data_IF_450051765566
#
_entry.id   IF_450051765566
#
_cell.length_a   1.000
_cell.length_b   1.000
_cell.length_c   1.000
_cell.angle_alpha   90.00
_cell.angle_beta   90.00
_cell.angle_gamma   90.00
#
_symmetry.space_group_name_H-M   'P 1'
#
loop_
_entity.id
_entity.type
_entity.pdbx_description
1 polymer ?
#
# COMPACT_ATOMS: atom_id res chain seq x y z
N UNK A 1 -47.81 18.39 61.51
CA UNK A 1 -47.08 18.08 60.40
C UNK A 1 -45.81 17.33 60.51
N UNK A 2 -46.04 16.20 59.90
CA UNK A 2 -45.51 16.07 58.57
C UNK A 2 -45.51 14.23 58.48
N UNK A 3 -46.56 13.42 58.18
CA UNK A 3 -45.85 12.36 57.88
C UNK A 3 -45.23 12.12 56.61
N UNK A 4 -44.14 11.51 56.42
CA UNK A 4 -43.74 10.89 55.32
C UNK A 4 -43.00 9.49 55.21
N UNK A 5 -43.83 8.80 54.33
CA UNK A 5 -44.16 7.53 53.94
C UNK A 5 -43.05 7.15 53.67
N UNK A 6 -41.52 6.41 53.60
CA UNK A 6 -40.96 5.50 52.33
C UNK A 6 -41.10 4.27 51.85
N UNK A 7 -41.62 5.06 50.75
CA UNK A 7 -42.16 3.59 50.17
C UNK A 7 -41.01 3.37 49.40
N UNK A 8 -40.34 1.85 49.74
CA UNK A 8 -39.64 0.93 48.72
C UNK A 8 -40.08 1.07 47.27
N UNK A 9 -39.20 1.36 46.39
CA UNK A 9 -39.28 1.20 45.07
C UNK A 9 -38.25 0.11 44.81
N UNK A 10 -38.92 -1.18 44.18
CA UNK A 10 -37.92 -1.98 43.91
C UNK A 10 -37.67 -1.58 42.14
N UNK A 11 -36.26 -2.51 41.84
CA UNK A 11 -35.98 -1.99 40.53
C UNK A 11 -36.12 -2.61 39.13
N UNK A 12 -37.17 -2.06 38.21
CA UNK A 12 -37.77 -2.47 37.07
C UNK A 12 -37.15 -3.44 36.39
N UNK A 13 -37.49 -5.11 36.43
CA UNK A 13 -36.76 -5.98 35.70
C UNK A 13 -36.43 -5.67 34.05
N UNK A 14 -35.25 -5.24 33.37
CA UNK A 14 -34.99 -4.50 32.21
C UNK A 14 -34.99 -6.33 31.75
N UNK A 15 -36.20 -6.42 30.81
CA UNK A 15 -35.84 -6.91 30.22
C UNK A 15 -34.76 -7.43 29.12
N UNK A 16 -34.15 -8.80 29.13
CA UNK A 16 -32.84 -8.85 28.14
C UNK A 16 -34.25 -9.11 26.75
N UNK A 17 -34.36 -8.27 26.16
CA UNK A 17 -33.95 -7.92 24.64
C UNK A 17 -33.41 -8.58 23.96
N UNK A 18 -33.02 -9.59 23.85
CA UNK A 18 -31.70 -10.84 22.95
C UNK A 18 -32.24 -9.83 21.55
N UNK A 19 -31.18 -8.89 21.24
CA UNK A 19 -31.00 -8.55 19.96
C UNK A 19 -31.08 -9.40 18.95
N UNK A 20 -32.06 -9.50 18.22
CA UNK A 20 -31.98 -10.54 17.22
C UNK A 20 -30.37 -10.65 16.90
N UNK A 21 -29.90 -11.77 16.23
CA UNK A 21 -28.71 -12.09 15.78
C UNK A 21 -28.67 -11.72 14.56
N UNK A 22 -27.52 -11.29 14.11
CA UNK A 22 -27.61 -11.04 12.33
C UNK A 22 -27.37 -12.47 12.23
N UNK A 23 -28.60 -12.56 10.97
CA UNK A 23 -28.24 -13.81 10.17
C UNK A 23 -26.63 -14.23 9.96
N UNK A 24 -26.45 -15.08 10.86
CA UNK A 24 -24.91 -16.08 10.68
C UNK A 24 -24.11 -16.15 9.90
N UNK A 25 -23.35 -15.00 9.21
CA UNK A 25 -22.71 -15.33 7.79
C UNK A 25 -22.04 -16.38 7.72
N UNK A 26 -21.96 -17.23 7.15
CA UNK A 26 -20.96 -18.91 7.02
C UNK A 26 -20.79 -18.51 5.86
N UNK A 27 -19.07 -18.71 6.14
CA UNK A 27 -18.47 -19.04 5.36
C UNK A 27 -17.46 -19.89 4.99
N UNK A 28 -17.77 -20.64 3.64
CA UNK A 28 -17.35 -21.68 3.59
C UNK A 28 -16.25 -21.73 2.20
N UNK A 29 -14.81 -21.80 2.62
CA UNK A 29 -14.04 -22.25 1.78
C UNK A 29 -13.33 -23.56 1.49
N UNK A 30 -13.07 -23.60 0.25
CA UNK A 30 -12.74 -24.67 -0.72
C UNK A 30 -11.64 -25.23 -0.76
N UNK A 31 -11.07 -25.84 0.25
CA UNK A 31 -10.06 -26.97 0.44
C UNK A 31 -9.28 -27.79 -0.21
N UNK A 32 -10.39 -28.12 -1.27
CA UNK A 32 -10.32 -29.74 -2.15
C UNK A 32 -9.58 -28.75 -3.37
N UNK A 33 -9.59 -27.71 -4.18
CA UNK A 33 -9.29 -27.13 -5.13
C UNK A 33 -8.76 -25.40 -4.42
N UNK A 34 -7.17 -25.67 -4.60
CA UNK A 34 -6.33 -24.92 -4.24
C UNK A 34 -6.23 -23.80 -5.50
N UNK A 35 -6.04 -22.55 -5.03
CA UNK A 35 -6.59 -21.90 -6.01
C UNK A 35 -5.14 -21.38 -6.57
N UNK A 36 -5.57 -19.76 -6.90
CA UNK A 36 -3.56 -19.58 -7.14
C UNK A 36 -3.28 -18.89 -6.26
N UNK A 37 -1.67 -18.58 -6.15
CA UNK A 37 -0.42 -18.37 -5.35
C UNK A 37 -1.09 -16.66 -5.21
N UNK A 38 -0.82 -16.69 -3.73
CA UNK A 38 -1.12 -15.16 -2.75
C UNK A 38 -0.30 -14.46 -3.68
N UNK A 39 -0.67 -13.59 -3.67
CA UNK A 39 0.08 -12.11 -4.74
C UNK A 39 0.75 -11.32 -3.51
N UNK A 40 1.97 -10.90 -3.40
CA UNK A 40 2.81 -10.35 -2.12
C UNK A 40 2.26 -8.54 -2.56
N UNK A 41 1.25 -8.33 -2.61
CA UNK A 41 0.41 -7.01 -2.72
C UNK A 41 1.29 -5.85 -1.75
N UNK A 42 1.21 -6.17 -0.46
CA UNK A 42 1.48 -5.86 0.67
C UNK A 42 3.02 -4.91 1.11
N UNK A 43 3.55 -3.89 -0.51
CA UNK A 43 4.07 -3.06 -0.18
C UNK A 43 3.63 -1.62 0.65
N UNK A 44 5.05 -0.96 0.32
CA UNK A 44 4.67 0.21 1.07
C UNK A 44 5.85 1.02 0.45
N UNK A 45 5.75 2.95 0.57
CA UNK A 45 6.76 3.43 0.97
C UNK A 45 7.73 4.13 1.75
N UNK A 46 8.71 4.64 1.32
CA UNK A 46 9.56 4.87 2.40
C UNK A 46 11.08 4.08 2.48
N UNK A 47 11.46 4.55 3.58
CA UNK A 47 12.06 3.07 4.10
C UNK A 47 12.42 3.04 6.06
N UNK A 48 12.97 2.08 6.49
CA UNK A 48 13.01 2.14 7.80
C UNK A 48 14.14 2.80 8.97
N UNK A 49 15.11 4.22 8.16
CA UNK A 49 15.40 4.99 8.88
C UNK A 49 14.81 6.57 8.74
N UNK A 50 14.17 7.11 9.76
CA UNK A 50 13.66 7.95 9.85
C UNK A 50 13.65 9.13 11.21
N UNK A 51 13.41 10.56 11.22
CA UNK A 51 13.87 11.30 11.59
C UNK A 51 15.46 12.07 11.64
N UNK A 52 16.07 12.09 10.65
CA UNK A 52 17.54 12.83 10.81
C UNK A 52 18.64 12.43 11.96
N UNK A 53 18.63 10.64 11.80
CA UNK A 53 19.90 9.42 12.36
C UNK A 53 18.84 8.83 13.75
N UNK A 54 17.82 9.43 14.21
CA UNK A 54 17.27 9.00 15.42
C UNK A 54 16.65 8.17 15.31
N UNK A 55 15.64 7.60 14.66
CA UNK A 55 15.24 6.55 14.52
C UNK A 55 15.74 5.15 13.30
N UNK A 56 16.01 4.04 14.03
CA UNK A 56 16.34 2.95 13.27
C UNK A 56 14.79 2.00 13.10
N UNK A 57 14.22 1.98 12.15
CA UNK A 57 12.86 0.82 12.29
C UNK A 57 13.35 -0.40 11.12
N UNK A 58 14.70 -0.72 10.91
CA UNK A 58 14.66 -1.79 10.49
C UNK A 58 14.92 -3.25 11.02
N UNK A 59 14.50 -3.22 12.35
CA UNK A 59 14.31 -4.44 12.83
C UNK A 59 12.25 -4.53 12.42
N UNK A 60 11.53 -4.08 12.77
CA UNK A 60 10.08 -3.58 12.13
C UNK A 60 10.14 -3.73 10.81
N UNK A 61 10.61 -3.36 10.03
CA UNK A 61 10.77 -3.80 8.57
C UNK A 61 11.05 -5.05 7.94
N UNK A 62 12.02 -5.31 9.24
CA UNK A 62 12.24 -7.47 8.56
C UNK A 62 11.37 -8.15 9.12
N UNK A 63 10.98 -7.15 10.33
CA UNK A 63 9.72 -8.65 10.81
C UNK A 63 8.31 -8.37 10.00
N UNK A 64 8.20 -7.28 9.44
CA UNK A 64 6.65 -6.73 8.65
C UNK A 64 6.97 -7.72 7.26
N UNK A 65 8.70 -7.78 6.91
CA UNK A 65 8.98 -8.39 5.51
C UNK A 65 8.28 -7.66 4.21
N UNK A 66 7.93 -6.34 3.98
CA UNK A 66 7.43 -6.25 2.96
C UNK A 66 7.79 -6.22 1.69
N UNK A 67 7.16 -6.98 1.00
CA UNK A 67 7.76 -6.88 -0.32
C UNK A 67 8.32 -5.86 -1.01
N UNK A 68 7.81 -4.76 -1.22
CA UNK A 68 8.39 -3.54 -1.97
C UNK A 68 8.39 -2.35 -1.25
N UNK A 69 9.74 -1.51 -1.32
CA UNK A 69 9.61 -0.01 -0.98
C UNK A 69 9.67 1.05 -2.34
N UNK A 70 8.46 1.52 -2.36
CA UNK A 70 9.00 2.78 -3.01
C UNK A 70 9.49 3.98 -2.97
N UNK A 71 10.12 4.39 -3.64
CA UNK A 71 10.79 5.21 -2.96
C UNK A 71 10.60 7.07 -3.43
N UNK A 72 9.70 7.21 -2.64
CA UNK A 72 9.27 8.73 -2.73
C UNK A 72 8.49 9.33 -1.42
N UNK A 73 8.74 11.16 -1.34
CA UNK A 73 8.98 11.33 0.32
C UNK A 73 9.43 10.52 1.45
N UNK A 74 10.64 10.40 1.02
CA UNK A 74 11.89 9.55 1.96
C UNK A 74 12.44 11.27 2.27
N UNK A 75 12.16 11.15 3.62
CA UNK A 75 13.12 12.35 4.86
C UNK A 75 14.10 12.09 5.17
N UNK A 76 15.10 10.92 5.09
CA UNK A 76 16.29 10.74 5.66
C UNK A 76 17.66 10.90 5.40
N UNK A 77 19.07 11.72 6.06
CA UNK A 77 18.55 12.35 7.29
C UNK A 77 18.02 13.94 7.09
N UNK A 78 18.06 14.17 5.33
CA UNK A 78 17.65 15.52 4.85
C UNK A 78 16.07 15.24 4.27
N UNK A 79 15.09 16.46 3.89
CA UNK A 79 14.07 16.32 3.22
C UNK A 79 14.56 15.61 1.16
N UNK A 80 13.78 14.45 1.11
CA UNK A 80 14.28 13.90 -0.14
C UNK A 80 15.62 13.64 -0.77
N UNK A 81 16.01 12.69 0.04
CA UNK A 81 17.34 12.10 0.03
C UNK A 81 17.49 11.14 -1.38
N UNK A 82 16.27 10.86 -1.80
CA UNK A 82 16.05 10.10 -3.17
C UNK A 82 16.13 10.34 -4.11
N UNK A 83 16.17 12.17 -4.54
CA UNK A 83 15.79 12.74 -5.28
C UNK A 83 16.69 12.90 -6.60
N UNK A 84 16.44 13.42 -7.71
CA UNK A 84 17.74 13.43 -8.56
C UNK A 84 18.01 14.69 -7.95
N UNK A 85 18.12 15.82 -7.93
CA UNK A 85 18.39 16.91 -7.00
C UNK A 85 19.03 16.63 -5.96
N UNK A 86 18.53 16.03 -5.09
CA UNK A 86 19.60 15.27 -4.26
C UNK A 86 20.95 14.59 -4.26
N UNK A 87 20.85 13.96 -5.24
CA UNK A 87 22.08 12.73 -5.91
C UNK A 87 22.75 13.34 -6.97
N UNK A 88 22.46 14.86 -7.81
CA UNK A 88 23.25 15.55 -8.45
C UNK A 88 22.72 16.91 -8.40
N UNK A 89 23.50 17.51 -7.41
CA UNK A 89 23.10 18.83 -6.99
C UNK A 89 23.59 19.82 -7.64
N UNK A 90 24.65 19.75 -8.75
CA UNK A 90 25.16 20.45 -10.02
C UNK A 90 24.88 20.55 -11.28
N UNK A 91 23.69 20.56 -12.12
CA UNK A 91 23.19 20.19 -13.20
C UNK A 91 23.91 21.10 -14.00
N UNK A 92 25.36 21.71 -13.72
CA UNK A 92 26.19 22.45 -14.76
C UNK A 92 26.86 20.76 -15.14
N UNK A 93 27.06 20.16 -13.98
CA UNK A 93 28.37 19.15 -13.97
C UNK A 93 27.69 18.18 -14.94
N UNK A 94 29.37 17.03 -15.06
CA UNK A 94 29.04 16.12 -15.91
C UNK A 94 28.59 15.34 -15.65
N UNK A 95 27.39 14.95 -16.14
CA UNK A 95 26.74 13.30 -15.85
C UNK A 95 27.75 12.19 -15.77
N UNK A 96 28.74 11.96 -17.01
CA UNK A 96 29.32 10.45 -17.27
C UNK A 96 30.67 11.04 -15.62
N UNK A 97 31.22 12.01 -15.23
CA UNK A 97 31.97 12.16 -14.08
C UNK A 97 31.23 11.18 -12.53
N UNK A 98 32.28 10.63 -12.26
CA UNK A 98 31.63 9.92 -10.64
C UNK A 98 31.58 11.18 -9.46
N UNK A 99 32.71 11.92 -9.70
CA UNK A 99 32.80 13.22 -8.96
C UNK A 99 31.16 14.13 -9.11
N UNK A 100 30.39 14.23 -9.73
CA UNK A 100 29.16 15.25 -9.62
C UNK A 100 28.13 14.64 -8.97
N UNK A 101 28.39 13.41 -8.75
CA UNK A 101 26.99 12.39 -7.89
C UNK A 101 27.23 12.47 -6.36
N UNK A 102 26.68 12.84 -5.68
CA UNK A 102 26.52 12.78 -3.76
C UNK A 102 25.25 11.47 -3.70
N UNK A 103 26.52 10.35 -3.74
CA UNK A 103 24.99 9.17 -3.38
C UNK A 103 25.58 8.64 -2.00
N UNK A 104 26.25 9.70 -1.21
CA UNK A 104 26.70 8.73 0.13
C UNK A 104 25.30 8.62 1.10
N UNK A 105 24.72 9.84 1.16
CA UNK A 105 23.18 9.83 1.92
C UNK A 105 22.02 8.71 1.00
N UNK A 106 21.71 8.57 0.09
CA UNK A 106 21.31 7.49 -0.71
C UNK A 106 21.75 6.02 -0.28
N UNK A 107 22.87 6.37 -0.61
CA UNK A 107 23.49 4.54 -0.78
C UNK A 107 22.62 4.16 0.84
N UNK A 108 23.21 4.85 1.89
CA UNK A 108 22.91 4.62 3.39
C UNK A 108 21.00 4.40 3.59
N UNK A 109 20.53 5.18 2.98
CA UNK A 109 19.02 4.89 3.18
C UNK A 109 18.82 3.65 1.93
N UNK A 110 18.99 3.56 0.72
CA UNK A 110 18.51 2.12 -0.46
C UNK A 110 19.21 0.93 0.70
N UNK A 111 20.29 1.17 1.01
CA UNK A 111 21.19 -0.52 2.04
C UNK A 111 20.25 -0.90 3.37
N UNK A 112 19.76 0.13 3.23
CA UNK A 112 19.09 0.02 5.32
C UNK A 112 17.93 -1.11 4.25
N UNK A 113 17.08 -0.55 3.58
CA UNK A 113 15.59 -1.10 2.61
C UNK A 113 16.26 -1.89 1.96
N UNK A 114 17.40 -2.26 1.27
CA UNK A 114 18.05 -3.83 0.63
C UNK A 114 18.03 -4.71 2.34
N UNK A 115 18.89 -4.38 2.90
CA UNK A 115 19.25 -5.19 4.27
C UNK A 115 17.67 -5.67 4.93
N UNK A 116 16.96 -4.80 5.13
CA UNK A 116 15.77 -5.24 5.32
C UNK A 116 14.92 -6.61 4.50
N UNK A 117 15.49 -6.77 3.23
CA UNK A 117 15.23 -7.90 3.24
C UNK A 117 13.63 -7.61 1.45
N UNK A 118 13.64 -6.09 1.49
CA UNK A 118 12.92 -5.44 0.77
C UNK A 118 12.80 -5.02 -0.49
N UNK A 119 12.44 -5.45 -1.56
CA UNK A 119 12.54 -5.19 -3.24
C UNK A 119 12.53 -3.78 -3.35
N UNK A 120 13.07 -2.93 -4.31
CA UNK A 120 13.05 -1.41 -4.19
C UNK A 120 12.59 -1.24 -5.86
N UNK A 121 11.40 -0.20 -5.62
CA UNK A 121 10.41 0.85 -6.68
C UNK A 121 11.53 2.04 -6.35
N UNK A 122 12.40 2.24 -7.65
CA UNK A 122 13.40 3.44 -7.40
C UNK A 122 12.98 4.51 -8.13
N UNK A 123 12.04 5.76 -7.90
CA UNK A 123 11.63 6.80 -8.36
C UNK A 123 12.31 7.92 -8.48
N UNK A 124 12.92 8.17 -10.16
CA UNK A 124 13.42 8.91 -10.73
C UNK A 124 13.22 10.42 -10.90
N UNK A 125 13.16 11.36 -9.92
CA UNK A 125 12.34 12.51 -10.14
C UNK A 125 12.19 13.40 -8.85
N UNK A 126 11.72 14.01 -8.42
CA UNK A 126 11.23 15.22 -7.33
C UNK A 126 10.18 14.67 -6.15
N UNK A 127 10.58 14.76 -4.87
CA UNK A 127 9.51 14.41 -4.09
C UNK A 127 8.51 16.07 -4.00
N UNK A 128 6.60 15.88 -3.53
CA UNK A 128 6.02 16.55 -3.54
C UNK A 128 6.59 18.08 -2.82
N UNK A 129 6.60 19.72 -2.90
CA UNK A 129 6.64 20.37 -2.23
C UNK A 129 5.48 20.76 -1.90
N UNK A 130 4.84 20.84 -0.83
CA UNK A 130 3.66 22.04 -0.19
C UNK A 130 3.67 23.23 -0.14
N UNK A 131 5.68 23.73 -0.40
CA UNK A 131 5.64 25.09 0.41
C UNK A 131 5.07 26.30 -0.88
N UNK A 132 4.90 27.33 -1.07
CA UNK A 132 4.63 28.52 -1.74
C UNK A 132 5.45 28.39 -2.55
N UNK A 133 6.58 28.47 -2.44
CA UNK A 133 7.79 28.76 -3.22
C UNK A 133 8.06 27.31 -3.64
N UNK A 134 8.30 26.84 -4.85
CA UNK A 134 8.44 25.68 -5.59
C UNK A 134 10.32 25.94 -6.26
N UNK A 135 11.17 24.95 -5.78
CA UNK A 135 12.47 25.23 -5.84
C UNK A 135 12.57 24.01 -6.72
N UNK A 136 11.94 22.81 -6.86
CA UNK A 136 12.64 21.35 -6.62
C UNK A 136 12.00 20.66 -8.34
N UNK A 137 10.98 21.10 -8.18
CA UNK A 137 9.70 20.28 -8.84
C UNK A 137 9.49 20.87 -10.42
N UNK A 138 10.34 21.60 -10.62
CA UNK A 138 10.64 22.84 -12.07
C UNK A 138 11.00 21.81 -13.19
N UNK A 139 10.19 21.73 -14.70
CA UNK A 139 11.12 20.70 -15.72
C UNK A 139 12.24 21.31 -15.59
N UNK A 140 13.39 19.99 -15.98
CA UNK A 140 14.88 19.99 -16.18
C UNK A 140 15.20 20.92 -17.28
N UNK A 141 16.30 22.04 -17.36
CA UNK A 141 16.42 22.73 -18.42
C UNK A 141 17.02 21.87 -20.04
N UNK A 142 17.12 20.89 -19.66
CA UNK A 142 17.98 19.62 -20.89
C UNK A 142 17.68 18.61 -19.99
N UNK A 143 16.44 17.73 -21.08
CA UNK A 143 16.23 16.22 -20.71
C UNK A 143 16.81 15.32 -20.95
N UNK A 144 17.49 15.51 -22.33
CA UNK A 144 18.58 14.66 -22.27
C UNK A 144 19.58 14.89 -21.54
N UNK A 145 20.10 15.83 -20.80
CA UNK A 145 21.45 16.06 -19.65
C UNK A 145 20.31 15.23 -18.82
N UNK A 146 19.43 15.47 -18.47
CA UNK A 146 18.52 14.60 -17.18
C UNK A 146 18.75 13.57 -17.05
N UNK A 147 18.59 12.56 -18.31
CA UNK A 147 17.94 11.27 -18.46
C UNK A 147 19.48 10.63 -18.60
N UNK A 148 20.70 11.20 -18.66
CA UNK A 148 22.28 10.61 -18.53
C UNK A 148 22.14 10.98 -16.95
N UNK A 149 21.64 11.64 -16.51
CA UNK A 149 22.20 11.90 -14.90
C UNK A 149 21.19 10.63 -14.30
N UNK A 150 20.06 10.55 -14.75
CA UNK A 150 19.41 9.18 -14.57
C UNK A 150 19.68 7.55 -14.46
N UNK A 151 20.82 7.64 -15.83
CA UNK A 151 21.19 6.64 -15.93
C UNK A 151 22.34 6.32 -14.90
N UNK A 152 23.20 7.52 -14.74
CA UNK A 152 24.18 7.34 -13.73
C UNK A 152 24.07 6.50 -12.49
N UNK A 153 22.49 7.27 -11.96
CA UNK A 153 22.05 7.03 -10.47
C UNK A 153 21.70 5.03 -10.83
N UNK A 154 21.06 4.70 -12.14
CA UNK A 154 20.84 3.27 -12.34
C UNK A 154 21.59 2.50 -12.44
N UNK A 155 23.05 2.82 -13.25
CA UNK A 155 24.50 2.40 -13.43
C UNK A 155 24.98 1.91 -11.48
N UNK A 156 24.78 3.39 -10.87
CA UNK A 156 25.99 2.94 -9.62
C UNK A 156 24.74 2.31 -8.75
N UNK A 157 23.33 2.23 -9.00
CA UNK A 157 22.66 0.43 -8.11
C UNK A 157 22.29 -0.75 -8.63
N UNK A 158 22.64 -0.96 -10.14
CA UNK A 158 22.81 -1.49 -11.02
C UNK A 158 24.06 -2.33 -11.00
N UNK A 159 24.97 -1.62 -11.66
CA UNK A 159 26.42 -2.05 -12.53
C UNK A 159 27.44 -2.20 -11.50
N UNK A 160 27.54 -1.33 -10.38
CA UNK A 160 28.84 -0.72 -8.93
C UNK A 160 29.39 0.13 -10.10
N UNK A 161 28.48 1.16 -10.72
CA UNK A 161 29.90 2.37 -11.17
C UNK A 161 29.35 3.58 -9.91
N UNK A 162 31.00 4.20 -9.88
CA UNK A 162 30.83 5.43 -8.94
C UNK A 162 31.00 4.42 -7.61
N UNK A 163 31.77 3.38 -7.15
CA UNK A 163 32.03 2.63 -6.10
C UNK A 163 30.59 2.11 -5.67
N UNK A 164 29.45 2.09 -6.54
CA UNK A 164 28.06 1.37 -6.19
C UNK A 164 27.87 0.05 -6.09
N UNK A 165 26.67 -0.38 -5.96
CA UNK A 165 26.33 -1.74 -5.99
C UNK A 165 25.79 -2.87 -7.30
N UNK A 166 25.49 -3.98 -6.85
CA UNK A 166 24.87 -4.74 -8.05
C UNK A 166 23.23 -5.27 -7.10
N UNK A 167 22.28 -4.22 -7.08
CA UNK A 167 21.24 -4.43 -5.97
C UNK A 167 20.64 -4.98 -7.01
N UNK A 168 19.32 -5.78 -6.67
CA UNK A 168 18.48 -6.45 -7.36
C UNK A 168 17.03 -5.51 -7.77
N UNK A 169 17.54 -4.01 -8.13
CA UNK A 169 16.44 -3.05 -8.46
C UNK A 169 15.53 -3.51 -9.48
N UNK A 170 14.82 -3.60 -9.53
CA UNK A 170 13.93 -4.06 -11.11
C UNK A 170 12.98 -2.97 -12.03
N UNK A 171 12.72 -2.19 -10.79
CA UNK A 171 11.73 -1.46 -11.49
C UNK A 171 11.81 0.30 -11.19
N UNK A 172 12.08 1.15 -12.26
CA UNK A 172 12.62 2.41 -12.47
C UNK A 172 11.28 3.36 -12.55
N UNK A 173 10.96 4.08 -11.59
CA UNK A 173 10.00 5.03 -11.77
C UNK A 173 10.00 6.41 -12.98
N UNK A 174 9.52 6.92 -13.76
CA UNK A 174 9.36 8.16 -14.27
C UNK A 174 9.27 9.16 -13.34
N UNK A 175 9.28 10.22 -12.48
CA UNK A 175 8.57 10.97 -12.04
C UNK A 175 7.58 10.76 -10.95
N UNK A 176 6.93 11.88 -10.60
CA UNK A 176 5.72 11.47 -9.22
C UNK A 176 4.49 12.74 -9.69
N UNK A 177 3.36 12.34 -9.69
CA UNK A 177 2.59 13.04 -9.96
C UNK A 177 2.62 14.17 -11.14
N UNK A 178 3.11 14.50 -12.10
CA UNK A 178 3.27 15.35 -13.04
C UNK A 178 1.97 16.25 -13.48
N UNK A 179 0.49 15.32 -13.35
CA UNK A 179 -0.37 16.23 -13.13
C UNK A 179 -0.99 16.46 -11.96
N UNK A 180 -0.46 16.39 -10.57
CA UNK A 180 -0.61 17.85 -9.18
C UNK A 180 0.33 18.85 -9.52
N UNK A 181 -0.69 19.93 -10.10
CA UNK A 181 0.34 21.07 -9.75
C UNK A 181 -0.04 22.12 -9.26
N UNK A 182 0.54 23.37 -8.97
CA UNK A 182 1.87 23.03 -8.85
C UNK A 182 2.80 21.97 -8.28
N UNK A 183 2.57 21.44 -7.38
CA UNK A 183 3.47 20.75 -6.24
C UNK A 183 4.06 19.93 -6.13
N UNK A 184 4.37 19.15 -7.69
CA UNK A 184 5.20 18.35 -8.32
C UNK A 184 5.37 18.07 -9.54
N UNK A 185 5.06 19.04 -10.53
CA UNK A 185 5.12 19.30 -11.43
C UNK A 185 4.89 21.28 -12.01
N UNK A 186 5.75 22.29 -12.22
CA UNK A 186 5.81 23.15 -12.43
C UNK A 186 5.29 23.34 -13.84
N UNK A 187 6.23 22.44 -14.94
CA UNK A 187 5.59 22.55 -16.31
C UNK A 187 4.50 22.68 -17.09
N UNK A 188 4.54 22.34 -18.44
CA UNK A 188 3.23 21.94 -19.15
C UNK A 188 3.18 20.66 -18.94
N UNK A 189 1.85 19.49 -19.38
CA UNK A 189 1.48 18.38 -19.76
C UNK A 189 2.72 18.10 -20.81
N UNK A 190 2.89 19.16 -22.26
CA UNK A 190 3.88 19.02 -23.39
C UNK A 190 5.15 18.88 -22.89
N UNK A 191 6.02 19.34 -21.91
CA UNK A 191 7.02 19.49 -21.23
C UNK A 191 6.89 18.40 -20.29
N UNK A 192 6.28 17.68 -19.62
CA UNK A 192 6.75 16.50 -19.21
C UNK A 192 6.40 15.50 -20.25
N UNK A 193 5.42 15.53 -21.17
CA UNK A 193 5.42 14.31 -22.11
C UNK A 193 6.88 14.26 -22.88
N UNK A 194 7.63 15.35 -23.11
CA UNK A 194 9.09 15.43 -23.73
C UNK A 194 9.84 14.95 -22.71
N UNK A 195 9.64 15.23 -21.33
CA UNK A 195 11.03 14.40 -20.22
C UNK A 195 10.52 13.13 -20.66
N UNK A 196 9.75 12.78 -20.44
CA UNK A 196 9.49 11.22 -20.40
C UNK A 196 9.89 10.35 -21.35
N UNK A 197 9.14 11.07 -22.60
CA UNK A 197 9.92 10.42 -24.11
C UNK A 197 11.05 10.21 -24.07
N UNK A 198 12.22 11.43 -23.86
CA UNK A 198 13.39 11.34 -23.39
C UNK A 198 14.38 10.40 -22.91
N UNK A 199 13.12 10.27 -21.69
CA UNK A 199 13.93 9.75 -20.07
C UNK A 199 13.73 8.42 -20.53
N UNK A 200 12.51 7.81 -20.79
CA UNK A 200 12.06 6.46 -21.11
C UNK A 200 13.17 5.89 -22.26
N UNK A 201 13.31 6.22 -23.41
CA UNK A 201 14.29 5.80 -24.61
C UNK A 201 15.58 5.56 -23.74
N UNK A 202 16.54 6.65 -23.46
CA UNK A 202 17.35 6.67 -22.96
C UNK A 202 17.75 5.64 -21.75
N UNK A 203 17.21 5.29 -21.61
CA UNK A 203 17.03 4.33 -19.98
C UNK A 203 16.79 2.61 -20.81
N UNK A 204 15.76 2.88 -21.23
CA UNK A 204 15.98 1.54 -22.22
C UNK A 204 16.62 1.00 -22.92
N UNK A 205 17.35 1.82 -23.74
CA UNK A 205 18.52 1.65 -24.70
C UNK A 205 19.78 1.30 -23.74
N UNK A 206 19.95 1.97 -22.50
CA UNK A 206 21.30 1.23 -21.87
C UNK A 206 20.56 0.27 -21.02
N UNK A 207 19.65 -0.21 -20.54
CA UNK A 207 19.51 -0.70 -19.42
C UNK A 207 17.83 -2.26 -20.24
N UNK A 208 18.58 -2.47 -21.17
CA UNK A 208 16.89 -3.02 -21.99
C UNK A 208 16.47 -4.67 -20.93
N UNK A 209 16.81 -4.57 -20.04
CA UNK A 209 16.38 -5.91 -18.94
C UNK A 209 15.41 -5.14 -17.72
N UNK A 210 16.00 -4.24 -17.56
CA UNK A 210 14.92 -3.06 -16.43
C UNK A 210 13.78 -2.62 -16.74
N UNK A 211 12.85 -2.32 -15.88
CA UNK A 211 11.48 -1.96 -15.80
C UNK A 211 11.23 -0.45 -15.91
N UNK A 212 10.73 -0.31 -16.76
CA UNK A 212 10.64 1.62 -17.10
C UNK A 212 8.95 1.89 -17.25
N UNK A 213 8.82 2.67 -16.12
CA UNK A 213 7.75 3.13 -15.72
C UNK A 213 7.19 4.53 -15.59
N UNK A 214 5.97 4.67 -15.20
CA UNK A 214 5.90 5.71 -14.64
C UNK A 214 4.57 6.47 -14.83
N UNK A 215 3.70 7.35 -14.66
CA UNK A 215 4.53 8.65 -14.42
C UNK A 215 4.27 8.97 -12.69
N UNK A 216 3.47 7.80 -11.63
CA UNK A 216 2.82 7.67 -10.60
C UNK A 216 1.60 8.83 -10.93
N UNK A 217 0.95 8.62 -11.38
CA UNK A 217 -0.40 9.43 -11.85
C UNK A 217 -0.81 10.16 -10.36
N UNK A 218 -1.11 11.12 -10.20
CA UNK A 218 -1.88 11.75 -9.03
C UNK A 218 -3.19 11.05 -9.06
N UNK A 219 -4.09 11.74 -9.89
CA UNK A 219 -5.22 12.10 -10.68
C UNK A 219 -5.40 10.62 -11.57
N UNK A 220 -5.83 9.67 -11.16
CA UNK A 220 -6.09 8.20 -11.87
C UNK A 220 -7.20 8.81 -13.27
N UNK A 221 -8.39 9.32 -12.88
CA UNK A 221 -9.34 9.90 -13.48
C UNK A 221 -9.97 9.85 -12.57
N UNK A 222 -11.80 9.58 -13.19
CA UNK A 222 -13.39 9.81 -12.67
C UNK A 222 -13.58 8.36 -12.87
N UNK A 223 -14.24 8.09 -11.70
CA UNK A 223 -15.01 6.87 -11.71
C UNK A 223 -16.67 7.26 -11.70
N UNK A 224 -17.52 6.16 -12.83
CA UNK A 224 -18.54 6.17 -13.06
C UNK A 224 -18.96 5.21 -12.83
N UNK A 225 -19.56 5.23 -11.45
CA UNK A 225 -20.16 3.42 -11.36
C UNK A 225 -18.95 2.58 -11.11
N UNK A 226 -18.35 1.54 -12.31
CA UNK A 226 -17.40 0.47 -12.40
C UNK A 226 -16.19 1.12 -13.58
N UNK A 227 -16.83 2.11 -14.51
CA UNK A 227 -16.35 2.65 -15.57
C UNK A 227 -14.95 3.91 -15.16
N UNK A 228 -13.97 3.47 -15.23
CA UNK A 228 -13.01 5.17 -15.13
C UNK A 228 -12.46 5.41 -16.40
N UNK A 229 -13.03 6.87 -16.88
CA UNK A 229 -12.83 7.61 -17.32
C UNK A 229 -11.18 8.39 -17.06
N UNK A 230 -10.47 8.28 -18.31
CA UNK A 230 -8.96 8.58 -18.04
C UNK A 230 -9.07 10.06 -18.31
N UNK A 231 -7.82 11.00 -17.55
CA UNK A 231 -7.55 12.03 -17.55
C UNK A 231 -7.76 12.69 -18.77
N UNK A 232 -7.38 14.04 -19.35
CA UNK A 232 -6.82 14.15 -20.22
C UNK A 232 -5.19 14.04 -20.13
N UNK A 233 -4.49 14.12 -19.57
CA UNK A 233 -3.31 14.04 -19.36
C UNK A 233 -3.14 12.36 -19.87
N UNK A 234 -3.72 11.83 -19.64
CA UNK A 234 -3.30 10.03 -19.18
C UNK A 234 -3.49 9.68 -20.55
N UNK A 235 -4.52 9.72 -21.14
CA UNK A 235 -4.84 10.04 -22.60
C UNK A 235 -3.73 10.02 -23.73
N UNK A 236 -3.40 11.63 -23.42
CA UNK A 236 -2.55 12.29 -24.08
C UNK A 236 -0.99 11.40 -23.83
N UNK A 237 -0.81 11.19 -22.57
CA UNK A 237 0.17 10.44 -22.41
C UNK A 237 0.68 8.90 -22.94
N UNK A 238 -0.49 8.37 -23.18
CA UNK A 238 -0.64 6.66 -23.87
C UNK A 238 -0.36 7.15 -25.06
N UNK A 239 -1.45 8.16 -26.00
CA UNK A 239 -1.38 8.53 -26.97
C UNK A 239 0.38 8.97 -27.75
N UNK A 240 0.74 9.41 -26.69
CA UNK A 240 2.22 10.22 -27.14
C UNK A 240 3.19 8.93 -27.03
N UNK A 241 2.77 8.09 -26.09
CA UNK A 241 3.84 6.59 -25.96
C UNK A 241 3.88 5.96 -27.10
N UNK A 242 2.42 5.57 -27.37
CA UNK A 242 2.25 4.33 -28.88
C UNK A 242 2.53 5.42 -30.15
N UNK A 243 2.55 6.51 -30.13
CA UNK A 243 3.32 7.47 -31.49
C UNK A 243 4.50 7.62 -31.89
N UNK A 244 5.29 7.62 -30.81
CA UNK A 244 6.58 7.86 -30.77
C UNK A 244 7.62 6.45 -30.11
N UNK A 245 6.55 5.10 -30.09
CA UNK A 245 7.20 3.96 -29.87
C UNK A 245 7.96 4.14 -28.38
N UNK A 246 7.64 4.97 -27.19
CA UNK A 246 8.24 5.03 -26.11
C UNK A 246 8.04 3.79 -25.48
N UNK A 247 9.12 3.20 -24.65
CA UNK A 247 8.98 1.87 -23.47
C UNK A 247 7.59 2.44 -22.46
N UNK A 248 7.09 1.96 -22.02
CA UNK A 248 6.36 1.78 -20.74
C UNK A 248 6.06 0.50 -20.44
N UNK A 249 6.74 -0.17 -19.56
CA UNK A 249 6.76 -1.61 -18.82
C UNK A 249 6.01 -1.70 -17.91
N UNK A 250 5.53 -0.22 -17.46
CA UNK A 250 4.74 -0.41 -16.34
C UNK A 250 3.96 1.14 -16.27
N UNK A 251 2.99 1.11 -16.15
CA UNK A 251 2.26 2.43 -15.31
C UNK A 251 1.88 2.47 -14.43
N UNK A 252 2.19 3.40 -13.75
CA UNK A 252 1.59 3.83 -12.33
C UNK A 252 0.91 4.81 -11.59
N UNK A 253 -0.07 4.89 -10.99
CA UNK A 253 -1.08 5.43 -10.35
C UNK A 253 -1.52 5.59 -8.85
N UNK A 254 -1.99 6.24 -8.41
CA UNK A 254 -2.14 6.75 -7.10
C UNK A 254 -4.19 6.94 -6.90
N UNK A 255 -4.14 6.82 -5.80
CA UNK A 255 -5.43 6.45 -4.92
C UNK A 255 -5.67 6.53 -3.62
N UNK A 256 -5.85 7.80 -3.48
CA UNK A 256 -6.54 7.69 -1.64
C UNK A 256 -8.16 7.84 -1.30
N UNK A 257 -8.35 6.74 -0.58
CA UNK A 257 -10.28 6.84 -0.71
C UNK A 257 -10.83 6.42 0.81
N UNK A 258 -11.76 6.41 1.33
CA UNK A 258 -12.19 5.67 2.40
C UNK A 258 -13.22 4.35 1.94
N UNK A 259 -13.14 4.05 0.61
CA UNK A 259 -13.63 2.76 0.21
C UNK A 259 -12.95 2.24 -0.35
N UNK A 260 -12.59 0.50 0.18
CA UNK A 260 -11.43 -0.17 -0.40
C UNK A 260 -11.52 -1.12 -1.58
N UNK A 261 -13.44 -1.02 -2.19
CA UNK A 261 -13.66 -1.92 -3.26
C UNK A 261 -13.00 -0.58 -4.50
N UNK A 262 -12.90 0.56 -4.48
CA UNK A 262 -12.35 1.88 -5.62
C UNK A 262 -11.12 1.36 -5.76
N UNK A 263 -10.18 0.82 -5.07
CA UNK A 263 -9.12 0.79 -5.32
C UNK A 263 -9.10 -0.99 -6.70
N UNK A 264 -10.18 -1.70 -6.54
CA UNK A 264 -10.36 -2.67 -7.56
C UNK A 264 -11.05 -2.54 -9.03
N UNK A 265 -11.89 -1.59 -8.17
CA UNK A 265 -12.06 -0.64 -9.97
C UNK A 265 -11.94 0.08 -10.94
N UNK A 266 -11.01 1.14 -9.96
CA UNK A 266 -9.79 1.81 -10.73
C UNK A 266 -8.88 0.93 -11.42
N UNK A 267 -8.45 -0.24 -10.86
CA UNK A 267 -7.29 -1.33 -11.18
C UNK A 267 -7.58 -1.74 -12.47
N UNK A 268 -9.16 -2.57 -12.21
CA UNK A 268 -9.92 -3.21 -13.62
C UNK A 268 -10.04 -2.14 -15.16
N UNK A 269 -10.55 -0.32 -14.14
CA UNK A 269 -10.27 0.50 -14.92
C UNK A 269 -9.39 0.89 -15.91
N UNK A 270 -7.77 0.87 -14.91
CA UNK A 270 -6.51 1.42 -15.69
C UNK A 270 -6.20 0.12 -16.70
N UNK A 271 -6.78 -1.34 -16.69
CA UNK A 271 -6.17 -2.65 -16.95
C UNK A 271 -7.28 -1.89 -18.47
N UNK A 272 -8.37 -2.04 -18.58
CA UNK A 272 -8.82 -1.30 -19.71
C UNK A 272 -8.45 -0.54 -20.58
N UNK A 273 -8.23 0.37 -19.67
CA UNK A 273 -6.96 1.90 -20.38
C UNK A 273 -6.37 1.31 -21.47
N UNK A 274 -5.04 0.75 -20.33
CA UNK A 274 -3.78 0.24 -21.08
C UNK A 274 -4.30 -0.95 -22.36
N UNK A 275 -5.47 -1.49 -22.42
CA UNK A 275 -5.51 -2.51 -23.18
C UNK A 275 -5.84 -1.70 -24.76
N UNK A 276 -7.12 -0.78 -24.47
CA UNK A 276 -8.07 -0.01 -25.63
C UNK A 276 -6.68 0.72 -26.18
N UNK A 277 -5.44 0.97 -25.36
CA UNK A 277 -4.59 1.88 -25.82
C UNK A 277 -3.39 1.43 -26.52
N UNK A 278 -3.38 -0.28 -26.78
CA UNK A 278 -2.54 -1.42 -26.81
C UNK A 278 -1.36 -1.61 -26.16
N UNK A 279 -1.30 -1.22 -25.36
CA UNK A 279 -0.40 -1.82 -23.66
C UNK A 279 -0.70 -3.40 -23.02
N UNK A 280 -0.92 -4.42 -23.79
CA UNK A 280 -1.78 -5.37 -23.44
C UNK A 280 -0.50 -5.90 -22.27
N UNK A 281 0.76 -5.99 -22.15
CA UNK A 281 1.82 -6.54 -21.71
C UNK A 281 2.77 -5.50 -20.57
N UNK A 282 1.96 -4.31 -20.57
CA UNK A 282 2.17 -3.13 -19.75
C UNK A 282 1.69 -3.34 -18.64
N UNK A 283 2.59 -3.79 -17.34
CA UNK A 283 2.28 -3.79 -15.82
C UNK A 283 1.54 -2.77 -15.15
N UNK A 284 0.54 -2.96 -14.52
CA UNK A 284 0.07 -1.39 -13.65
C UNK A 284 0.12 -1.60 -12.10
N UNK A 285 0.66 -0.72 -11.63
CA UNK A 285 1.49 -0.32 -10.57
C UNK A 285 0.39 0.74 -9.64
N UNK A 286 -0.12 0.26 -8.86
CA UNK A 286 -0.81 1.22 -7.35
C UNK A 286 0.58 1.97 -6.80
N UNK A 287 1.25 2.89 -6.79
CA UNK A 287 2.13 2.91 -6.26
C UNK A 287 2.63 3.73 -5.55
N UNK A 288 1.16 4.78 -4.99
CA UNK A 288 0.46 5.22 -4.16
C UNK A 288 -0.88 4.89 -3.32
N UNK A 289 -0.71 4.02 -2.20
CA UNK A 289 -2.58 4.54 -1.25
C UNK A 289 -2.76 4.86 -0.14
N UNK A 290 -3.35 4.92 0.36
CA UNK A 290 -4.26 4.72 1.91
C UNK A 290 -5.61 5.09 1.93
N UNK A 291 -6.00 4.91 3.36
CA UNK A 291 -7.14 5.23 3.88
C UNK A 291 -7.22 6.62 3.89
N UNK A 292 -8.27 6.73 3.44
CA UNK A 292 -8.32 8.94 3.36
C UNK A 292 -9.78 8.57 4.30
N UNK A 293 -9.96 9.10 5.41
CA UNK A 293 -10.82 9.20 6.32
C UNK A 293 -11.97 9.87 5.90
N UNK A 294 -13.25 9.52 5.84
CA UNK A 294 -14.72 10.59 5.22
C UNK A 294 -14.55 10.47 3.23
N UNK A 295 -12.95 10.01 3.13
CA UNK A 295 -12.82 10.38 1.58
C UNK A 295 -12.79 11.52 1.03
N UNK A 296 -12.03 12.50 1.89
CA UNK A 296 -12.13 14.02 2.31
C UNK A 296 -10.43 14.16 2.96
N UNK A 297 -10.03 14.96 2.57
CA UNK A 297 -8.01 15.71 3.06
C UNK A 297 -8.93 16.70 3.65
N UNK A 298 -10.00 17.41 3.86
CA UNK A 298 -9.99 18.27 4.92
C UNK A 298 -9.47 18.37 6.22
N UNK A 299 -9.62 16.92 6.93
CA UNK A 299 -9.08 16.87 8.07
C UNK A 299 -7.98 16.67 8.18
N UNK A 300 -6.98 16.49 7.48
CA UNK A 300 -5.28 16.81 7.06
C UNK A 300 -5.12 17.73 6.86
N UNK A 301 -5.73 18.93 6.56
CA UNK A 301 -5.47 20.00 6.13
C UNK A 301 -6.73 21.15 7.05
N UNK A 302 -6.69 20.72 8.24
CA UNK A 302 -7.75 21.44 9.41
C UNK A 302 -6.60 22.12 10.14
N UNK A 303 -7.50 23.47 10.44
CA UNK A 303 -6.66 24.18 11.20
C UNK A 303 -6.61 24.12 12.61
N UNK A 304 -7.48 23.55 12.92
CA UNK A 304 -7.56 23.23 14.37
C UNK A 304 -6.27 21.45 14.53
N UNK A 305 -5.86 21.84 15.51
CA UNK A 305 -4.65 20.63 15.79
C UNK A 305 -5.47 19.21 16.01
N UNK A 306 -6.05 19.44 17.18
CA UNK A 306 -6.86 18.50 17.65
C UNK A 306 -7.91 17.45 16.86
N UNK A 307 -8.77 18.22 15.45
CA UNK A 307 -9.41 17.68 14.86
C UNK A 307 -7.93 17.27 13.40
N UNK A 308 -6.74 17.82 13.42
CA UNK A 308 -6.23 17.05 12.43
C UNK A 308 -5.20 15.52 13.38
N UNK A 309 -5.44 15.92 14.38
CA UNK A 309 -4.65 14.71 15.06
C UNK A 309 -6.07 13.44 15.09
N UNK A 310 -6.99 13.81 15.38
CA UNK A 310 -8.53 13.16 15.43
C UNK A 310 -8.44 12.40 13.93
N UNK A 311 -8.04 13.23 12.96
CA UNK A 311 -8.08 12.62 11.57
C UNK A 311 -6.76 11.62 11.44
N UNK A 312 -5.73 11.40 11.79
CA UNK A 312 -4.51 11.08 11.94
C UNK A 312 -5.22 9.43 13.09
N UNK A 313 -5.15 9.68 13.68
CA UNK A 313 -5.43 8.88 14.82
C UNK A 313 -7.07 7.75 14.35
N UNK A 314 -7.48 8.11 13.25
CA UNK A 314 -8.52 7.32 12.43
C UNK A 314 -7.79 6.52 11.67
N UNK A 315 -6.73 7.36 11.00
CA UNK A 315 -5.76 6.44 9.92
C UNK A 315 -4.49 5.76 10.01
N UNK A 316 -4.46 5.95 11.50
CA UNK A 316 -3.51 5.08 12.09
C UNK A 316 -3.97 3.97 13.16
N UNK A 317 -5.55 4.53 13.23
CA UNK A 317 -6.24 3.16 13.98
C UNK A 317 -6.92 2.14 13.65
N UNK A 318 -7.83 1.38 14.56
CA UNK A 318 -8.59 0.34 14.02
C UNK A 318 -9.37 0.63 12.75
N UNK A 319 -9.96 1.63 12.18
CA UNK A 319 -10.31 1.89 10.72
C UNK A 319 -9.60 1.78 9.86
N UNK A 320 -8.52 2.28 10.08
CA UNK A 320 -7.23 1.88 8.84
C UNK A 320 -6.34 1.20 9.20
N UNK A 321 -6.29 0.15 10.26
CA UNK A 321 -6.06 -1.41 9.69
C UNK A 321 -6.95 -1.93 9.34
N UNK A 322 -8.10 -2.07 9.71
CA UNK A 322 -9.23 -2.71 8.93
C UNK A 322 -9.74 -2.46 7.57
N UNK A 323 -9.47 -1.21 7.11
CA UNK A 323 -9.18 -0.66 5.65
C UNK A 323 -8.34 -1.19 4.72
N UNK A 324 -6.62 -0.91 5.78
CA UNK A 324 -5.95 -1.55 4.67
C UNK A 324 -5.74 -3.39 4.53
N UNK A 325 -5.92 -4.07 5.53
CA UNK A 325 -6.28 -5.32 5.45
C UNK A 325 -7.66 -5.72 4.34
N UNK A 326 -8.98 -5.09 4.66
CA UNK A 326 -9.68 -5.08 3.30
C UNK A 326 -9.15 -4.71 1.84
N UNK A 327 -8.30 -3.98 1.55
CA UNK A 327 -7.93 -3.19 0.66
C UNK A 327 -6.90 -4.40 -0.07
N UNK A 328 -6.17 -4.65 0.93
CA UNK A 328 -4.90 -5.76 0.18
C UNK A 328 -5.68 -7.17 0.25
N UNK A 329 -6.99 -7.54 0.92
CA UNK A 329 -7.57 -8.91 0.69
C UNK A 329 -8.16 -8.86 -0.73
N UNK A 330 -8.85 -7.90 -1.24
CA UNK A 330 -9.72 -7.06 -2.65
C UNK A 330 -8.44 -7.24 -3.81
N UNK A 331 -7.41 -6.81 -3.43
CA UNK A 331 -6.59 -6.07 -4.67
C UNK A 331 -6.35 -7.54 -5.12
N UNK A 332 -5.83 -8.52 -4.48
CA UNK A 332 -5.57 -9.95 -5.26
C UNK A 332 -6.84 -10.72 -6.02
N UNK A 333 -7.65 -9.91 -6.18
CA UNK A 333 -8.48 -10.06 -7.28
C UNK A 333 -8.21 -9.27 -8.37
N UNK A 334 -7.89 -7.95 -8.18
CA UNK A 334 -7.48 -7.12 -9.64
C UNK A 334 -5.99 -6.95 -10.34
N UNK A 335 -6.57 -6.58 -11.51
CA UNK A 335 -6.07 -6.32 -12.29
C UNK A 335 -4.15 -5.70 -12.34
N UNK A 336 -3.78 -5.68 -11.13
CA UNK A 336 -2.43 -4.78 -11.08
C UNK A 336 -1.13 -5.88 -10.45
N UNK A 337 -0.31 -5.47 -10.30
CA UNK A 337 1.35 -6.22 -10.24
C UNK A 337 1.49 -5.89 -9.03
N UNK A 338 2.27 -4.61 -9.06
CA UNK A 338 2.30 -3.98 -7.34
C UNK A 338 1.81 -3.19 -6.96
N UNK A 339 1.44 -2.60 -5.41
CA UNK A 339 0.56 -1.76 -5.07
C UNK A 339 2.07 -1.46 -3.45
N UNK A 340 1.84 -0.34 -3.27
CA UNK A 340 2.73 0.23 -2.23
C UNK A 340 2.01 1.48 -1.47
N UNK A 341 1.58 0.71 -0.10
CA UNK A 341 0.86 2.36 1.05
C UNK A 341 2.09 3.08 1.37
N UNK A 342 1.44 4.58 1.02
CA UNK A 342 1.72 5.52 1.90
C UNK A 342 1.65 5.90 2.86
N UNK A 343 2.63 5.69 4.03
CA UNK A 343 4.09 5.11 3.77
C UNK A 343 4.79 4.22 5.12
N UNK A 344 5.61 3.96 5.01
CA UNK A 344 6.65 3.09 6.32
C UNK A 344 7.31 3.55 7.04
N UNK A 345 7.18 5.00 6.98
CA UNK A 345 7.91 5.55 7.81
C UNK A 345 7.28 6.71 8.99
N UNK A 346 7.95 7.05 9.99
CA UNK A 346 7.32 7.89 10.87
C UNK A 346 7.04 9.25 11.11
N UNK A 347 6.01 9.45 10.10
CA UNK A 347 5.16 10.23 9.77
C UNK A 347 3.59 10.32 9.87
N UNK A 348 2.94 11.43 9.86
CA UNK A 348 1.61 11.87 10.08
C UNK A 348 0.57 10.26 9.37
N UNK A 349 1.21 9.71 7.94
CA UNK A 349 0.19 9.17 7.62
C UNK A 349 0.76 7.69 7.40
N UNK A 350 1.97 7.73 8.23
CA UNK A 350 3.11 6.86 8.58
C UNK A 350 2.43 5.31 8.93
N UNK A 351 3.41 4.32 8.65
CA UNK A 351 2.69 2.88 9.73
C UNK A 351 3.16 3.28 11.42
N UNK A 352 3.87 4.27 11.45
CA UNK A 352 4.83 4.37 12.64
C UNK A 352 4.23 5.93 13.17
N UNK A 353 4.06 6.32 14.61
CA UNK A 353 4.56 7.27 15.29
C UNK A 353 5.68 7.83 15.18
N UNK A 354 5.82 9.52 15.08
CA UNK A 354 6.84 10.39 14.91
C UNK A 354 7.80 9.60 16.19
N UNK A 355 7.22 8.65 16.89
CA UNK A 355 8.08 8.31 17.77
C UNK A 355 8.86 7.36 17.63
N UNK A 356 8.17 6.37 16.37
CA UNK A 356 8.75 5.01 16.17
C UNK A 356 8.02 3.86 16.45
N UNK A 357 6.79 3.69 17.06
CA UNK A 357 6.12 3.03 17.56
C UNK A 357 5.01 2.74 16.66
N UNK A 358 4.60 1.38 16.28
CA UNK A 358 3.84 1.03 15.35
C UNK A 358 2.05 1.09 15.75
N UNK A 359 1.69 1.91 14.18
CA UNK A 359 -0.14 1.99 14.35
C UNK A 359 -0.26 0.67 13.97
N UNK A 360 -1.87 0.88 14.56
CA UNK A 360 -2.40 -0.61 14.27
C UNK A 360 -2.70 -0.96 12.55
N UNK A 361 -2.14 0.17 11.70
CA UNK A 361 -1.99 -0.76 10.51
C UNK A 361 -0.39 -1.09 10.19
N UNK A 362 0.67 -0.82 11.23
CA UNK A 362 1.67 -1.57 10.58
C UNK A 362 1.02 -3.32 11.23
N UNK A 363 0.58 -3.66 11.80
CA UNK A 363 0.13 -4.85 12.46
C UNK A 363 -0.76 -5.61 11.12
N UNK A 364 -1.71 -4.76 10.56
CA UNK A 364 -2.36 -5.47 9.51
C UNK A 364 -1.79 -5.51 8.05
N UNK A 365 -0.74 -4.78 7.94
CA UNK A 365 0.35 -4.98 6.62
C UNK A 365 1.18 -6.25 6.64
N UNK A 366 1.72 -6.07 8.22
CA UNK A 366 2.59 -7.48 8.78
C UNK A 366 2.03 -8.83 8.68
N UNK A 367 0.70 -8.62 8.78
CA UNK A 367 0.12 -10.16 8.94
C UNK A 367 -0.20 -10.85 7.65
N UNK A 368 0.31 -9.60 6.29
CA UNK A 368 0.22 -10.55 4.87
C UNK A 368 1.75 -11.00 4.65
N UNK A 369 2.82 -11.05 5.15
CA UNK A 369 3.98 -12.17 5.39
C UNK A 369 3.41 -13.57 5.56
N UNK A 370 2.85 -13.40 6.37
CA UNK A 370 2.36 -15.17 7.02
C UNK A 370 1.78 -15.88 5.51
N UNK A 371 1.08 -15.29 4.45
CA UNK A 371 0.45 -15.73 3.40
C UNK A 371 1.80 -16.05 2.25
N UNK A 372 2.90 -15.59 2.59
CA UNK A 372 3.69 -16.07 1.50
C UNK A 372 3.79 -17.73 1.66
N UNK A 373 4.23 -18.16 0.06
CA UNK A 373 3.96 -20.07 -0.33
C UNK A 373 2.31 -20.29 -0.18
N UNK A 374 1.53 -19.64 0.41
CA UNK A 374 0.55 -20.55 0.59
C UNK A 374 -0.40 -20.13 -0.71
N UNK A 375 -1.43 -20.63 -1.08
CA UNK A 375 -2.45 -21.01 -2.59
C UNK A 375 -3.78 -20.42 -2.10
N UNK A 376 -4.49 -19.85 -2.79
CA UNK A 376 -5.81 -19.30 -2.22
C UNK A 376 -6.81 -20.70 -2.05
N UNK A 377 -7.39 -20.19 -0.93
CA UNK A 377 -8.74 -20.84 -0.76
C UNK A 377 -9.82 -20.15 -1.44
N UNK A 378 -10.76 -20.42 -2.15
CA UNK A 378 -11.53 -19.89 -2.91
C UNK A 378 -12.77 -19.82 -2.13
N UNK A 379 -13.51 -18.40 -1.51
CA UNK A 379 -14.63 -18.66 -0.70
C UNK A 379 -15.74 -18.79 -1.73
N UNK A 380 -16.71 -19.89 -1.61
CA UNK A 380 -18.30 -20.29 -2.00
C UNK A 380 -18.93 -19.25 -1.41
N UNK A 381 -19.91 -18.57 -2.38
CA UNK A 381 -21.03 -17.45 -2.19
C UNK A 381 -19.85 -16.11 -1.45
N UNK A 382 -21.49 -15.50 -1.00
CA UNK A 382 -21.06 -14.13 -1.12
C UNK A 382 -20.59 -13.61 0.19
N UNK A 383 -19.85 -12.55 0.69
CA UNK A 383 -19.35 -11.58 1.74
C UNK A 383 -20.61 -10.99 2.40
N UNK A 384 -20.78 -11.04 3.89
CA UNK A 384 -21.49 -9.51 4.01
C UNK A 384 -21.16 -8.47 3.56
N UNK A 385 -21.91 -7.26 3.73
CA UNK A 385 -21.12 -6.07 3.43
C UNK A 385 -20.48 -5.74 4.73
N UNK A 386 -19.42 -5.06 4.39
CA UNK A 386 -17.97 -4.34 5.12
C UNK A 386 -17.01 -5.39 5.63
N UNK A 387 -17.63 -6.37 5.35
CA UNK A 387 -16.70 -7.99 5.94
C UNK A 387 -15.94 -8.44 4.12
N UNK A 388 -14.47 -8.33 4.59
CA UNK A 388 -13.61 -8.90 3.30
C UNK A 388 -13.15 -10.13 4.31
N UNK A 389 -12.36 -11.03 3.19
CA UNK A 389 -11.99 -12.37 3.51
C UNK A 389 -10.74 -12.49 2.59
N UNK A 390 -9.45 -12.97 3.19
CA UNK A 390 -9.01 -13.61 2.62
C UNK A 390 -8.21 -15.53 3.34
N UNK A 391 -8.51 -16.33 2.32
CA UNK A 391 -8.04 -17.58 2.66
C UNK A 391 -6.92 -18.25 1.93
N UNK A 392 -5.81 -18.75 2.75
CA UNK A 392 -4.78 -19.58 1.74
C UNK A 392 -5.03 -20.59 2.93
N UNK A 393 -3.74 -21.82 1.88
CA UNK A 393 -3.47 -22.71 2.86
C UNK A 393 -2.00 -23.44 1.93
N UNK A 394 -1.08 -23.78 2.40
CA UNK A 394 -0.05 -24.43 2.07
C UNK A 394 -0.74 -26.11 1.37
N UNK A 395 0.42 -26.20 -0.05
CA UNK A 395 0.26 -27.30 -1.09
C UNK A 395 0.51 -28.27 -0.34
N UNK A 396 1.00 -28.98 1.17
CA UNK A 396 0.73 -29.79 1.28
C UNK A 396 -0.52 -30.11 2.57
N UNK A 397 -1.08 -28.91 2.65
CA UNK A 397 -2.36 -28.68 3.61
C UNK A 397 -1.98 -29.03 4.77
N UNK A 398 -1.06 -28.95 5.42
CA UNK A 398 -1.00 -28.64 6.78
C UNK A 398 -0.55 -27.17 7.58
N UNK A 399 -0.51 -26.17 6.92
CA UNK A 399 -1.02 -24.77 7.59
C UNK A 399 -1.68 -24.03 6.40
N UNK A 400 -2.64 -23.12 7.28
CA UNK A 400 -3.47 -22.08 6.55
C UNK A 400 -3.85 -21.09 7.10
N UNK A 401 -4.25 -20.06 6.39
CA UNK A 401 -4.45 -19.14 7.28
C UNK A 401 -6.24 -18.19 6.89
N UNK A 402 -6.46 -17.91 7.06
CA UNK A 402 -8.08 -16.76 7.04
C UNK A 402 -8.06 -15.57 7.83
N UNK A 403 -7.73 -14.66 7.10
CA UNK A 403 -7.93 -13.34 7.23
C UNK A 403 -9.37 -12.57 7.52
N UNK A 404 -10.04 -11.79 8.37
CA UNK A 404 -11.56 -11.53 8.01
C UNK A 404 -10.75 -9.72 8.33
N UNK A 405 -11.53 -9.25 7.54
CA UNK A 405 -11.74 -7.81 7.98
C UNK A 405 -13.03 -6.93 7.76
N UNK A 406 -13.34 -6.60 8.77
CA UNK A 406 -14.20 -5.70 9.60
C UNK A 406 -14.71 -4.19 8.91
N UNK A 407 -14.30 -3.70 7.37
CA UNK A 407 -14.01 -2.54 7.65
C UNK A 407 -15.15 -1.20 7.68
N UNK A 408 -16.50 -1.65 7.52
CA UNK A 408 -17.92 -1.19 7.38
C UNK A 408 -19.13 -1.92 8.02
N UNK A 409 -19.49 -1.20 8.14
CA UNK A 409 -21.12 -1.75 9.24
C UNK A 409 -20.84 -1.87 10.81
N UNK A 410 -21.83 -3.07 11.12
CA UNK A 410 -21.66 -3.37 12.59
C UNK A 410 -20.65 -4.66 13.06
N UNK A 411 -20.53 -4.61 13.92
CA UNK A 411 -19.47 -6.08 14.20
C UNK A 411 -20.26 -7.16 14.20
N UNK A 412 -20.14 -8.38 13.94
CA UNK A 412 -21.02 -9.40 14.84
C UNK A 412 -20.36 -10.66 14.42
N UNK A 413 -20.80 -11.79 15.17
CA UNK A 413 -20.16 -13.39 14.89
C UNK A 413 -20.10 -13.73 12.96
N UNK A 414 -19.36 -14.26 12.79
CA UNK A 414 -18.99 -15.15 11.93
C UNK A 414 -19.02 -16.30 11.90
N UNK A 415 -19.31 -17.33 11.24
CA UNK A 415 -19.44 -18.85 11.38
C UNK A 415 -18.07 -19.02 10.57
N UNK A 416 -17.22 -20.07 10.37
CA UNK A 416 -16.54 -20.48 9.07
C UNK A 416 -16.64 -21.88 9.33
N UNK A 417 -16.78 -22.48 8.05
CA UNK A 417 -17.52 -23.74 7.66
C UNK A 417 -15.95 -24.40 7.24
N UNK A 418 -15.16 -25.33 8.32
CA UNK A 418 -13.69 -25.71 7.70
C UNK A 418 -13.81 -27.39 7.73
N UNK A 419 -15.23 -28.05 6.33
CA UNK A 419 -15.12 -29.20 6.86
C UNK A 419 -14.72 -30.20 4.99
N UNK A 420 -14.50 -28.71 4.10
CA UNK A 420 -13.40 -28.91 3.20
C UNK A 420 -12.31 -29.29 3.81
N UNK A 421 -11.36 -28.93 4.87
CA UNK A 421 -10.26 -28.91 5.48
C UNK A 421 -10.52 -29.54 6.72
N UNK A 422 -10.82 -30.63 6.24
CA UNK A 422 -11.03 -31.72 7.72
C UNK A 422 -9.86 -32.13 8.92
N UNK A 423 -8.34 -31.90 8.46
CA UNK A 423 -7.84 -32.23 9.01
C UNK A 423 -7.02 -31.21 9.98
N UNK A 424 -7.86 -29.90 9.34
CA UNK A 424 -7.93 -28.60 10.88
C UNK A 424 -8.59 -29.09 12.29
N UNK A 425 -7.88 -29.19 13.08
CA UNK A 425 -8.16 -29.22 14.65
C UNK A 425 -8.22 -28.58 15.07
N UNK A 426 -7.53 -27.27 15.65
CA UNK A 426 -7.56 -25.94 16.02
C UNK A 426 -6.88 -24.67 15.52
N UNK A 427 -7.89 -23.89 15.81
CA UNK A 427 -7.61 -22.05 15.37
C UNK A 427 -7.61 -21.08 16.35
N UNK A 428 -6.32 -20.74 15.62
CA UNK A 428 -5.69 -19.50 16.63
C UNK A 428 -5.92 -18.31 16.29
N UNK A 429 -6.46 -17.65 16.89
CA UNK A 429 -7.60 -16.37 16.57
C UNK A 429 -5.93 -14.81 17.12
N UNK A 430 -5.64 -14.30 15.92
CA UNK A 430 -5.14 -12.84 16.56
C UNK A 430 -5.54 -11.25 16.37
N UNK A 431 -5.86 -10.69 16.74
CA UNK A 431 -6.77 -9.03 16.66
C UNK A 431 -6.38 -8.16 16.67
N UNK A 432 -6.42 -7.52 15.82
CA UNK A 432 -6.08 -5.89 15.70
C UNK A 432 -7.53 -5.58 15.74
N UNK A 433 -7.76 -4.57 16.75
CA UNK A 433 -9.42 -3.67 17.01
C UNK A 433 -8.65 -2.64 17.81
N UNK A 434 -9.76 -1.96 18.79
CA UNK A 434 -9.32 -1.22 19.46
C UNK A 434 -8.38 -1.38 20.25
N UNK A 435 -8.20 -2.53 21.11
CA UNK A 435 -7.58 -2.84 22.27
C UNK A 435 -6.47 -3.80 22.07
N UNK A 436 -6.58 -4.39 20.64
CA UNK A 436 -5.29 -5.04 20.44
C UNK A 436 -4.56 -4.72 19.12
N UNK A 437 -3.10 -5.28 18.98
CA UNK A 437 -2.08 -4.85 18.37
C UNK A 437 -1.64 -5.82 17.67
N UNK A 438 -2.78 -7.06 17.01
CA UNK A 438 -1.69 -7.94 16.53
C UNK A 438 -1.59 -9.22 17.72
N UNK A 439 -2.15 -9.08 18.81
CA UNK A 439 -2.38 -9.82 20.46
C UNK A 439 -3.36 -11.40 20.19
N UNK A 440 -2.84 -11.87 20.92
CA UNK A 440 -4.22 -13.31 20.35
C UNK A 440 -5.29 -12.98 21.22
N UNK A 441 -6.44 -13.42 20.85
CA UNK A 441 -7.88 -13.25 21.12
C UNK A 441 -8.01 -14.73 21.72
N UNK A 442 -8.38 -15.43 20.93
CA UNK A 442 -8.65 -16.65 21.83
C UNK A 442 -7.92 -18.36 21.00
N UNK A 443 -7.73 -19.36 21.39
CA UNK A 443 -7.88 -20.69 20.51
C UNK A 443 -8.77 -21.57 21.08
N UNK A 444 -9.02 -21.85 19.61
CA UNK A 444 -10.51 -23.31 19.66
C UNK A 444 -10.30 -24.09 18.76
N UNK A 445 -10.55 -25.71 19.42
CA UNK A 445 -10.67 -26.69 18.69
C UNK A 445 -11.87 -26.39 17.94
N UNK A 446 -11.90 -27.33 16.65
CA UNK A 446 -12.87 -27.04 15.66
C UNK A 446 -13.95 -28.32 16.15
N UNK A 447 -14.84 -27.60 16.11
CA UNK A 447 -16.28 -28.65 16.32
C UNK A 447 -17.41 -28.48 15.40
N UNK A 448 -17.85 -29.49 14.93
CA UNK A 448 -18.66 -30.05 13.69
C UNK A 448 -18.37 -29.59 12.75
N UNK A 449 -16.53 -29.45 11.91
CA UNK A 449 -15.85 -29.28 10.88
C UNK A 449 -16.17 -27.52 10.98
N UNK A 450 -16.11 -27.04 12.27
CA UNK A 450 -16.79 -25.30 11.77
C UNK A 450 -16.13 -24.27 12.97
N UNK A 451 -16.33 -23.33 12.59
CA UNK A 451 -15.87 -22.24 14.34
C UNK A 451 -16.54 -21.19 14.23
N UNK A 452 -17.24 -20.38 15.14
CA UNK A 452 -18.07 -19.28 15.34
C UNK A 452 -16.77 -18.26 16.21
N UNK A 453 -16.73 -16.66 15.61
CA UNK A 453 -15.93 -15.97 16.15
C UNK A 453 -16.86 -14.60 15.94
N UNK A 454 -16.35 -13.71 17.10
CA UNK A 454 -16.50 -12.43 16.80
C UNK A 454 -15.86 -12.08 15.86
N UNK A 455 -16.04 -11.15 15.14
CA UNK A 455 -15.64 -9.79 14.45
C UNK A 455 -16.04 -8.25 14.36
N UNK A 456 -15.56 -7.53 15.35
CA UNK A 456 -16.13 -6.20 15.79
C UNK A 456 -15.72 -5.39 14.36
N UNK A 457 -16.62 -4.65 14.44
CA UNK A 457 -16.52 -3.27 13.82
C UNK A 457 -14.79 -2.36 13.63
N UNK A 458 -14.54 -2.19 12.57
CA UNK A 458 -13.33 -2.15 12.63
C UNK A 458 -12.00 -2.47 13.33
N UNK A 459 -11.99 -3.84 12.74
CA UNK A 459 -11.34 -4.66 13.36
C UNK A 459 -10.88 -5.69 12.06
N UNK A 460 -9.76 -6.38 12.15
CA UNK A 460 -8.96 -7.43 11.71
C UNK A 460 -8.93 -8.42 12.83
N UNK A 461 -9.04 -9.70 12.51
CA UNK A 461 -9.03 -11.46 12.93
C UNK A 461 -8.48 -12.21 11.92
N UNK A 462 -7.07 -12.43 12.14
CA UNK A 462 -5.92 -13.84 11.46
C UNK A 462 -5.97 -14.76 12.59
N UNK A 463 -6.58 -15.82 11.52
CA UNK A 463 -7.00 -16.95 12.04
C UNK A 463 -5.74 -18.06 11.73
N UNK A 464 -4.87 -18.90 12.44
CA UNK A 464 -4.27 -19.63 12.35
C UNK A 464 -5.04 -20.85 11.99
N UNK A 465 -4.43 -21.78 10.79
CA UNK A 465 -5.19 -22.96 11.20
C UNK A 465 -3.80 -24.20 11.38
N UNK A 466 -4.12 -24.90 12.15
CA UNK A 466 -3.08 -26.12 12.39
C UNK A 466 -3.68 -27.35 12.22
N UNK A 467 -3.24 -28.27 11.49
CA UNK A 467 -3.76 -29.49 11.27
C UNK A 467 -3.62 -30.54 11.93
N UNK A 468 -3.74 -31.76 12.39
CA UNK A 468 -3.53 -32.97 12.66
C UNK A 468 -1.97 -33.32 12.50
N UNK A 469 -1.03 -33.90 12.84
CA UNK A 469 0.27 -34.05 12.38
C UNK A 469 0.04 -35.62 11.57
#
# INVERSE_FOLDING_TARGET
MNRRTFLAALPPLAASTALAADPRAELVFDAENLGEPIRPLAGVNGGPVAAGGILDLSARWKEAAFPFARLHDCHWPIPDVVDVKAVFPDFAADPANPASYDFARTDEFVKAIHDAGTAIVYRLGESIEHQKVKRRVQPPKDFAKWAEVCAGIVRHYTDGWADGFRYPIRYWEIWNEPDNRPNCWTGTDAQFLDLYVTAAKVLKAKFPKLMIGGPGLGNSGDLKGDRLEPTAFLRDFLARCRKDWVPLDFLSWHCYTGDPTEFVRRAKGMRQILDAAGFKGTESHLNEWNYLPDGKWTGMMAKDALARQTWHDRLGGPEGAAFAAAALCLLQDAPLDVANYFSAEAQGMGLFSPHGVPNKVFYAMAAFKNFTGLRRLPLKGELPAGLTALAGMAVDKKSGLILLSRHAGTGGAVRIDLRSAPAVTTVDVVGIDATRNGTPVESRAVVDGSITLDVPAASVRLLRLTTRA
#
